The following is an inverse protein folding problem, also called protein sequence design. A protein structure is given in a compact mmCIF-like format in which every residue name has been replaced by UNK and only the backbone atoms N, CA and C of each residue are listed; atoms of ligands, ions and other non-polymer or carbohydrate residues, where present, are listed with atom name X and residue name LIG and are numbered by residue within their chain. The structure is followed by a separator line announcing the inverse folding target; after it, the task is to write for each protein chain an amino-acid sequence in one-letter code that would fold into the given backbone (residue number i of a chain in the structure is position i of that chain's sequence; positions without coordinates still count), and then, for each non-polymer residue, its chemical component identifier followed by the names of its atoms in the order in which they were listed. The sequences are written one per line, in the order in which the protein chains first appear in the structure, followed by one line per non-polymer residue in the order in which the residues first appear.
data_IF_567341687941
#
_entry.id   IF_567341687941
#
_cell.length_a   1.000
_cell.length_b   1.000
_cell.length_c   1.000
_cell.angle_alpha   90.00
_cell.angle_beta   90.00
_cell.angle_gamma   90.00
#
_symmetry.space_group_name_H-M   'P 1'
#
loop_
_entity.id
_entity.type
_entity.pdbx_description
1 polymer ?
#
# COMPACT_ATOMS: atom_id res chain seq x y z
N UNK A 1 -8.76 47.64 18.72
CA UNK A 1 -9.98 46.78 18.95
C UNK A 1 -10.41 45.57 18.15
N UNK A 2 -10.16 44.77 17.64
CA UNK A 2 -11.05 43.90 17.04
C UNK A 2 -10.47 42.43 17.70
N UNK A 3 -11.10 41.75 18.35
CA UNK A 3 -11.50 40.50 19.05
C UNK A 3 -11.40 39.30 17.94
N UNK A 4 -9.93 38.64 18.55
CA UNK A 4 -9.99 37.09 17.44
C UNK A 4 -10.47 36.27 18.65
N UNK A 5 -11.87 35.77 18.13
CA UNK A 5 -12.62 34.96 18.92
C UNK A 5 -11.59 33.48 18.78
N UNK A 6 -11.71 33.21 20.26
CA UNK A 6 -11.17 31.95 20.31
C UNK A 6 -12.38 30.72 19.77
N UNK A 7 -11.65 30.18 18.74
CA UNK A 7 -12.86 29.16 18.13
C UNK A 7 -12.75 27.94 19.19
N UNK A 8 -12.78 27.82 20.14
CA UNK A 8 -12.77 26.41 20.74
C UNK A 8 -13.91 25.33 19.66
N UNK A 9 -13.63 24.39 18.93
CA UNK A 9 -13.92 23.35 18.45
C UNK A 9 -13.65 22.19 19.48
N UNK A 10 -14.39 21.91 20.04
CA UNK A 10 -14.76 20.02 20.68
C UNK A 10 -14.28 19.66 19.24
N UNK A 11 -13.02 19.57 18.77
CA UNK A 11 -13.28 18.96 17.47
C UNK A 11 -13.53 17.11 17.51
N UNK A 12 -14.28 16.88 17.11
CA UNK A 12 -14.64 15.03 16.80
C UNK A 12 -12.74 14.99 15.86
N UNK A 13 -11.77 14.51 16.23
CA UNK A 13 -11.05 14.03 15.05
C UNK A 13 -10.97 12.75 14.84
N UNK A 14 -11.29 12.08 13.78
CA UNK A 14 -11.04 11.09 13.03
C UNK A 14 -9.25 11.11 12.39
N UNK A 15 -8.78 10.18 13.19
CA UNK A 15 -7.64 9.72 12.83
C UNK A 15 -7.03 8.24 12.39
N UNK A 16 -7.06 8.83 10.75
CA UNK A 16 -6.54 7.36 9.71
C UNK A 16 -5.07 7.26 9.66
N UNK A 17 -4.87 6.04 9.73
CA UNK A 17 -3.50 5.35 9.23
C UNK A 17 -3.75 4.67 8.59
N UNK A 18 -3.18 5.31 7.11
CA UNK A 18 -2.72 4.39 5.71
C UNK A 18 -1.01 4.00 5.83
N UNK A 19 -1.09 2.88 5.13
CA UNK A 19 0.25 1.78 4.77
C UNK A 19 1.41 3.17 3.86
N UNK A 20 2.30 3.40 4.45
CA UNK A 20 3.39 4.50 3.91
C UNK A 20 3.73 4.43 2.44
N UNK A 21 3.19 3.12 1.68
CA UNK A 21 3.48 2.58 0.20
C UNK A 21 2.62 2.47 -0.36
N UNK A 22 1.00 3.33 -0.30
CA UNK A 22 -0.11 3.59 -0.52
C UNK A 22 -0.42 5.12 -0.37
N UNK A 23 -0.32 5.50 -1.64
CA UNK A 23 -0.50 6.69 -1.62
C UNK A 23 -2.09 7.58 -1.20
N UNK A 24 -1.73 8.41 -0.29
CA UNK A 24 -3.31 9.01 0.34
C UNK A 24 -4.19 9.59 -0.15
N UNK A 25 -4.04 10.25 -1.41
CA UNK A 25 -5.34 10.36 -2.39
C UNK A 25 -6.11 9.14 -3.07
N UNK A 26 -5.56 7.87 -2.83
CA UNK A 26 -6.28 6.65 -2.61
C UNK A 26 -7.82 6.86 -1.92
N UNK A 27 -7.19 7.52 -1.00
CA UNK A 27 -8.94 7.42 -0.13
C UNK A 27 -9.22 9.23 0.17
N UNK A 28 -8.81 10.22 -0.89
CA UNK A 28 -8.88 11.48 -1.08
C UNK A 28 -10.18 11.87 -1.11
N UNK A 29 -11.48 11.01 -2.49
CA UNK A 29 -12.80 11.22 -2.75
C UNK A 29 -13.33 11.17 -1.26
N UNK A 30 -13.62 10.05 -0.72
CA UNK A 30 -14.55 9.69 0.65
C UNK A 30 -13.75 10.45 1.84
N UNK A 31 -12.81 10.59 2.30
CA UNK A 31 -11.85 11.56 3.74
C UNK A 31 -12.76 12.99 2.67
N UNK A 32 -12.80 13.75 1.83
CA UNK A 32 -13.35 14.80 1.11
C UNK A 32 -15.27 14.95 1.31
N UNK A 33 -15.85 13.85 0.72
CA UNK A 33 -17.22 13.27 1.51
C UNK A 33 -17.29 13.07 2.86
N UNK A 34 -16.87 12.97 3.88
CA UNK A 34 -16.85 12.88 4.81
C UNK A 34 -16.73 14.60 5.55
N UNK A 35 -15.48 15.33 4.96
CA UNK A 35 -15.50 16.64 5.65
C UNK A 35 -16.46 17.32 5.03
N UNK A 36 -17.46 17.43 4.12
CA UNK A 36 -18.42 17.79 3.50
C UNK A 36 -19.64 17.85 4.38
N UNK A 37 -19.88 16.30 5.07
CA UNK A 37 -21.27 16.13 5.47
C UNK A 37 -20.58 16.65 7.30
N UNK A 38 -19.17 16.95 7.64
CA UNK A 38 -19.24 17.63 8.83
C UNK A 38 -18.01 18.89 8.47
N UNK A 39 -18.43 19.83 8.18
CA UNK A 39 -16.96 20.93 8.11
C UNK A 39 -16.43 21.24 9.55
N UNK A 40 -16.64 20.75 10.57
CA UNK A 40 -15.83 20.94 11.89
C UNK A 40 -15.33 19.66 12.01
N UNK A 41 -15.45 18.65 11.22
CA UNK A 41 -14.77 17.09 12.16
C UNK A 41 -13.10 18.01 11.67
N UNK A 42 -12.14 17.48 12.15
CA UNK A 42 -10.88 17.38 12.13
C UNK A 42 -10.50 15.89 11.20
N UNK A 43 -10.09 16.08 10.21
CA UNK A 43 -9.07 14.46 9.97
C UNK A 43 -7.87 14.58 9.97
N UNK A 44 -7.11 13.58 10.26
CA UNK A 44 -5.82 13.16 10.34
C UNK A 44 -5.72 11.91 9.57
N UNK A 45 -4.78 12.38 8.55
CA UNK A 45 -4.15 10.58 8.18
C UNK A 45 -2.52 10.66 8.49
N UNK A 46 -2.06 9.41 8.83
CA UNK A 46 -1.03 9.43 9.30
C UNK A 46 -0.09 7.90 8.49
N UNK A 47 0.64 8.50 7.66
CA UNK A 47 1.53 7.63 7.09
C UNK A 47 2.62 6.83 8.04
N UNK A 48 2.37 5.47 7.90
CA UNK A 48 3.07 4.39 8.89
C UNK A 48 3.31 3.37 8.42
N UNK A 49 4.59 2.81 8.57
CA UNK A 49 4.87 1.47 8.51
C UNK A 49 3.82 0.56 8.83
N UNK A 50 3.37 -0.91 8.85
CA UNK A 50 2.17 -1.57 8.69
C UNK A 50 2.14 -1.91 10.26
N UNK A 51 3.35 -2.70 10.87
CA UNK A 51 4.05 -2.55 12.03
C UNK A 51 3.23 -1.62 13.16
N UNK A 52 3.45 -0.63 12.60
CA UNK A 52 3.07 0.90 13.51
C UNK A 52 1.51 0.27 13.32
N UNK A 53 0.94 0.55 12.34
CA UNK A 53 -0.38 1.08 12.31
C UNK A 53 -1.30 0.19 13.06
N UNK A 54 -0.86 -1.13 12.88
CA UNK A 54 -1.27 -2.12 14.10
C UNK A 54 -1.26 -1.95 15.03
N UNK A 55 -0.03 -1.20 15.69
CA UNK A 55 0.13 -0.91 17.48
C UNK A 55 -0.70 0.28 17.62
N UNK A 56 -1.33 1.35 16.41
CA UNK A 56 -1.57 2.61 16.78
C UNK A 56 -3.05 2.11 16.63
N UNK A 57 -3.55 1.19 16.16
CA UNK A 57 -4.90 0.78 16.12
C UNK A 57 -5.09 0.15 17.36
N UNK A 58 -4.39 -0.73 17.31
CA UNK A 58 -4.30 -1.30 19.02
C UNK A 58 -4.79 -0.75 20.66
N UNK A 59 -3.84 0.35 20.52
CA UNK A 59 -3.74 1.40 21.19
C UNK A 59 -4.55 2.72 21.25
N UNK A 60 -5.83 2.81 20.17
CA UNK A 60 -6.14 3.38 20.27
C UNK A 60 -5.86 5.14 19.51
N UNK A 61 -4.85 4.92 19.18
CA UNK A 61 -4.49 6.48 18.65
C UNK A 61 -4.89 6.61 17.22
N UNK A 62 -5.13 5.68 16.72
CA UNK A 62 -6.23 5.74 15.18
C UNK A 62 -7.36 4.80 15.13
N UNK A 63 -8.64 5.62 14.52
CA UNK A 63 -9.88 4.29 14.64
C UNK A 63 -9.53 3.39 13.41
N UNK A 64 -8.82 4.00 12.41
CA UNK A 64 -9.09 2.91 10.69
C UNK A 64 -7.46 3.23 10.45
N UNK A 65 -7.20 2.19 9.90
CA UNK A 65 -5.62 1.96 9.21
C UNK A 65 -5.99 0.87 8.30
N UNK A 66 -5.69 1.62 7.06
CA UNK A 66 -6.00 1.09 5.32
C UNK A 66 -4.57 0.23 5.38
N UNK A 67 -4.49 -1.17 5.19
CA UNK A 67 -2.83 -1.79 4.80
C UNK A 67 -3.26 -2.72 3.91
N UNK A 68 -2.11 -3.61 3.63
CA UNK A 68 -1.90 -4.55 2.96
C UNK A 68 -1.99 -6.07 3.59
N UNK A 69 -2.70 -7.04 3.46
CA UNK A 69 -2.41 -8.40 3.86
C UNK A 69 -3.67 -8.72 4.42
N UNK A 70 -3.59 -10.17 4.44
CA UNK A 70 -5.12 -10.73 5.26
C UNK A 70 -6.08 -9.98 6.46
N UNK A 71 -7.38 -10.58 6.77
CA UNK A 71 -7.86 -9.99 7.79
C UNK A 71 -7.61 -10.20 9.12
N UNK A 72 -7.40 -9.57 10.19
CA UNK A 72 -6.85 -10.19 11.25
C UNK A 72 -8.04 -10.50 12.11
N UNK A 73 -7.62 -11.37 13.24
CA UNK A 73 -8.37 -11.71 13.84
C UNK A 73 -8.83 -10.58 15.17
N UNK A 74 -9.84 -10.40 15.81
CA UNK A 74 -10.02 -9.42 16.72
C UNK A 74 -10.05 -8.17 16.07
N UNK A 75 -10.40 -8.05 14.67
CA UNK A 75 -10.32 -6.84 14.13
C UNK A 75 -11.41 -7.20 12.98
N UNK A 76 -12.31 -6.08 12.76
CA UNK A 76 -13.19 -5.82 11.39
C UNK A 76 -12.61 -5.15 10.28
N UNK A 77 -12.60 -5.79 9.41
CA UNK A 77 -12.24 -5.51 8.13
C UNK A 77 -12.91 -5.12 6.74
N UNK A 78 -12.93 -4.43 6.04
CA UNK A 78 -12.87 -4.04 4.75
C UNK A 78 -12.25 -3.96 3.49
N UNK A 79 -12.37 -5.47 2.88
CA UNK A 79 -11.48 -5.15 1.13
C UNK A 79 -12.06 -3.82 0.57
N UNK A 80 -10.93 -2.97 0.21
CA UNK A 80 -10.99 -1.46 -0.28
C UNK A 80 -10.67 -1.91 -2.12
N UNK A 81 -9.69 -2.96 -2.29
CA UNK A 81 -9.06 -3.19 -3.87
C UNK A 81 -8.37 -4.16 -3.61
N UNK A 82 -8.05 -4.45 -4.76
CA UNK A 82 -6.61 -5.61 -5.27
C UNK A 82 -5.95 -5.31 -6.21
N UNK A 83 -4.50 -5.05 -5.86
CA UNK A 83 -3.50 -4.66 -6.45
C UNK A 83 -2.87 -5.89 -7.43
N UNK A 84 -2.11 -5.79 -8.09
CA UNK A 84 -1.58 -6.77 -8.84
C UNK A 84 0.33 -6.64 -8.63
N UNK A 85 0.84 -7.52 -8.56
CA UNK A 85 2.38 -7.88 -7.95
C UNK A 85 2.83 -7.59 -10.20
N UNK A 86 3.65 -6.80 -9.93
CA UNK A 86 4.57 -6.68 -11.04
C UNK A 86 6.11 -7.24 -11.03
N UNK A 87 6.71 -7.37 -12.40
CA UNK A 87 8.23 -7.02 -12.31
C UNK A 87 8.65 -6.28 -12.98
N UNK A 88 9.44 -5.10 -12.34
CA UNK A 88 10.30 -4.29 -12.95
C UNK A 88 11.75 -4.33 -13.35
N UNK A 89 12.36 -4.08 -14.50
CA UNK A 89 13.64 -4.96 -15.35
C UNK A 89 13.65 -4.22 -16.27
N UNK A 90 15.33 -3.98 -17.14
CA UNK A 90 16.17 -3.10 -18.23
C UNK A 90 14.83 -3.53 -19.02
N UNK A 91 15.24 -2.84 -19.78
CA UNK A 91 14.25 -2.86 -21.28
C UNK A 91 15.30 -4.24 -22.27
N UNK A 92 16.34 -4.40 -22.24
CA UNK A 92 17.45 -5.35 -22.52
C UNK A 92 17.03 -6.34 -22.31
N UNK A 93 16.29 -6.42 -21.13
CA UNK A 93 16.52 -8.32 -20.16
C UNK A 93 15.98 -8.94 -21.01
N UNK A 94 16.66 -10.26 -20.78
CA UNK A 94 15.57 -11.34 -22.03
C UNK A 94 14.17 -11.83 -21.48
N UNK A 95 13.39 -11.25 -20.23
CA UNK A 95 11.74 -11.79 -20.19
C UNK A 95 11.34 -10.50 -20.66
N UNK A 96 12.20 -9.18 -21.13
CA UNK A 96 11.42 -8.25 -21.40
C UNK A 96 10.60 -8.33 -22.63
N UNK A 97 10.98 -9.61 -23.62
CA UNK A 97 10.43 -9.68 -24.68
C UNK A 97 8.85 -10.63 -24.74
N UNK A 98 8.41 -10.86 -23.02
CA UNK A 98 7.34 -11.72 -23.37
C UNK A 98 5.96 -10.88 -22.93
N UNK A 99 5.19 -11.13 -22.89
CA UNK A 99 3.90 -10.42 -22.20
C UNK A 99 3.68 -10.82 -20.75
N UNK A 100 4.04 -11.56 -20.31
CA UNK A 100 3.93 -11.66 -18.71
C UNK A 100 4.98 -12.87 -18.30
N UNK A 101 5.37 -12.65 -17.37
CA UNK A 101 6.47 -13.64 -16.35
C UNK A 101 6.06 -14.32 -15.78
N UNK A 102 6.34 -16.12 -15.85
CA UNK A 102 5.90 -16.87 -15.01
C UNK A 102 7.12 -17.48 -13.72
N UNK A 103 6.65 -17.45 -12.54
CA UNK A 103 7.20 -17.82 -11.02
C UNK A 103 8.04 -18.47 -11.46
N UNK A 104 8.31 -19.58 -12.42
CA UNK A 104 9.74 -20.04 -12.47
C UNK A 104 10.69 -19.49 -13.88
N UNK A 105 10.44 -18.59 -14.05
CA UNK A 105 11.19 -17.56 -15.10
C UNK A 105 11.85 -16.83 -13.69
N UNK A 106 11.43 -16.60 -12.97
CA UNK A 106 11.84 -15.48 -11.90
C UNK A 106 12.33 -15.93 -10.88
N UNK A 107 12.85 -17.35 -10.75
CA UNK A 107 13.75 -18.01 -9.64
C UNK A 107 14.60 -17.97 -9.17
N UNK A 108 15.86 -17.74 -10.55
CA UNK A 108 16.89 -17.81 -10.68
C UNK A 108 17.27 -16.37 -10.80
N UNK A 109 16.57 -15.17 -10.72
CA UNK A 109 16.51 -14.21 -10.77
C UNK A 109 17.14 -13.07 -9.85
N UNK A 110 18.33 -12.45 -9.75
CA UNK A 110 18.39 -11.56 -8.36
C UNK A 110 17.54 -10.12 -8.07
N UNK A 111 16.92 -10.34 -7.26
CA UNK A 111 16.10 -9.12 -6.84
C UNK A 111 16.65 -7.75 -6.26
N UNK A 112 16.42 -6.73 -6.65
CA UNK A 112 17.10 -5.45 -5.86
C UNK A 112 16.03 -5.47 -4.80
N UNK A 113 16.47 -4.88 -3.29
CA UNK A 113 15.08 -4.52 -2.42
C UNK A 113 16.45 -3.72 -1.38
N UNK A 114 14.92 -2.39 -1.66
CA UNK A 114 15.53 -1.18 -1.06
C UNK A 114 15.50 -1.62 0.91
N UNK A 115 16.32 -1.44 1.72
CA UNK A 115 16.60 -1.12 2.78
C UNK A 115 16.07 0.19 3.88
N UNK A 116 15.77 0.86 2.93
CA UNK A 116 15.56 2.28 3.43
C UNK A 116 14.23 2.90 3.03
N UNK A 117 13.80 3.39 4.42
CA UNK A 117 11.87 3.63 4.67
C UNK A 117 11.15 2.80 3.83
N UNK A 118 10.13 1.96 3.99
CA UNK A 118 9.46 1.20 3.89
C UNK A 118 9.06 0.39 2.74
N UNK A 119 10.36 0.38 1.90
CA UNK A 119 10.72 -0.58 0.88
C UNK A 119 10.80 -2.04 0.61
N UNK A 120 11.61 -2.55 2.58
CA UNK A 120 11.35 -3.68 2.66
C UNK A 120 10.10 -4.10 2.95
N UNK A 121 9.35 -3.82 3.52
CA UNK A 121 7.99 -3.78 4.01
C UNK A 121 7.07 -3.74 2.78
N UNK A 122 7.40 -2.80 1.94
CA UNK A 122 6.45 -3.47 0.70
C UNK A 122 6.61 -4.45 -0.17
N UNK A 123 8.05 -4.47 -0.07
CA UNK A 123 8.95 -5.77 -0.89
C UNK A 123 8.40 -6.69 -0.27
N UNK A 124 8.60 -7.14 1.54
CA UNK A 124 8.16 -8.23 1.87
C UNK A 124 6.71 -8.79 1.91
N UNK A 125 5.79 -7.71 1.49
CA UNK A 125 4.50 -8.37 1.42
C UNK A 125 4.55 -8.93 -0.65
N UNK A 126 4.79 -7.59 -1.26
CA UNK A 126 4.74 -8.68 -2.70
C UNK A 126 5.64 -9.93 -2.68
N UNK A 127 6.80 -9.97 -2.28
CA UNK A 127 7.64 -11.38 -2.26
C UNK A 127 6.23 -12.44 -1.34
N UNK A 128 5.62 -12.24 0.11
CA UNK A 128 5.07 -13.23 -0.14
C UNK A 128 3.97 -13.56 -1.06
N UNK A 129 3.76 -12.52 -1.89
CA UNK A 129 2.08 -12.87 -2.40
C UNK A 129 2.66 -14.04 -3.55
N UNK A 130 4.22 -14.02 -4.05
CA UNK A 130 4.73 -14.81 -4.96
C UNK A 130 5.53 -16.18 -4.48
N UNK A 131 5.50 -15.87 -3.23
CA UNK A 131 6.50 -17.14 -1.85
C UNK A 131 5.72 -18.75 -2.26
N UNK A 132 4.55 -19.08 -2.56
CA UNK A 132 3.83 -20.35 -2.75
C UNK A 132 4.93 -20.92 -3.89
N UNK A 133 5.02 -19.98 -5.05
CA UNK A 133 5.36 -21.09 -6.54
C UNK A 133 7.64 -20.49 -6.44
N UNK A 134 7.54 -19.53 -5.13
CA UNK A 134 9.15 -19.19 -5.19
C UNK A 134 9.33 -19.01 -3.78
N UNK A 135 9.60 -20.12 -3.14
CA UNK A 135 10.11 -20.02 -1.23
C UNK A 135 11.75 -19.47 -1.47
N UNK A 136 12.40 -19.47 -2.14
CA UNK A 136 13.79 -19.19 -2.33
C UNK A 136 13.95 -18.35 -3.03
N UNK A 137 13.11 -16.80 -3.60
CA UNK A 137 13.81 -15.84 -3.95
C UNK A 137 14.95 -14.91 -3.68
N UNK A 138 15.64 -15.32 -4.12
CA UNK A 138 17.26 -14.33 -4.29
C UNK A 138 17.39 -12.82 -4.29
N UNK A 139 17.34 -12.07 -3.41
CA UNK A 139 17.09 -11.14 -3.00
C UNK A 139 18.54 -10.22 -2.53
N UNK A 140 18.89 -8.98 -3.28
CA UNK A 140 19.66 -8.24 -3.11
C UNK A 140 19.36 -6.91 -1.79
N UNK A 141 19.41 -7.04 -0.68
CA UNK A 141 19.55 -6.45 0.14
C UNK A 141 20.32 -4.72 -0.18
N UNK A 142 19.56 -3.38 -0.69
CA UNK A 142 20.48 -1.89 -0.92
C UNK A 142 20.35 -1.22 -0.17
N UNK A 143 21.02 -0.57 0.48
CA UNK A 143 20.51 0.97 1.11
C UNK A 143 20.49 1.73 0.18
N UNK A 144 19.46 2.12 -0.76
CA UNK A 144 18.99 2.87 -1.46
C UNK A 144 17.82 3.33 -1.38
N UNK A 145 17.55 4.67 -1.79
CA UNK A 145 15.80 5.25 -2.03
C UNK A 145 15.13 4.46 -3.28
N UNK A 146 13.85 4.31 -3.10
CA UNK A 146 13.19 3.53 -4.31
C UNK A 146 13.57 4.06 -5.81
N UNK A 147 13.77 5.33 -5.86
CA UNK A 147 13.79 5.62 -7.51
C UNK A 147 15.72 5.46 -7.55
N UNK A 148 16.38 5.45 -6.63
CA UNK A 148 17.72 4.79 -6.92
C UNK A 148 18.01 3.23 -6.85
N UNK A 149 17.08 2.76 -6.58
CA UNK A 149 16.52 1.02 -6.88
C UNK A 149 16.26 1.15 -8.09
N UNK A 150 15.38 1.34 -8.60
CA UNK A 150 14.71 1.74 -9.91
C UNK A 150 15.87 2.08 -10.83
N UNK A 151 16.46 3.00 -10.52
CA UNK A 151 18.08 3.30 -11.44
C UNK A 151 18.81 2.05 -11.59
N UNK A 152 19.04 1.31 -10.42
CA UNK A 152 19.87 -0.21 -10.79
C UNK A 152 19.29 -1.20 -11.53
N UNK A 153 17.86 -0.97 -11.20
CA UNK A 153 16.80 -2.23 -12.08
C UNK A 153 17.00 -2.13 -13.23
N UNK A 154 17.01 -0.12 -14.32
CA UNK A 154 17.02 0.14 -15.71
C UNK A 154 18.48 0.04 -15.72
N UNK A 155 19.71 0.56 -14.85
CA UNK A 155 21.06 -0.46 -15.61
C UNK A 155 21.20 -1.65 -15.64
N UNK A 156 20.20 -2.75 -14.99
CA UNK A 156 20.01 -4.36 -15.39
C UNK A 156 20.89 -4.99 -14.24
N UNK A 157 21.06 -4.51 -12.94
CA UNK A 157 21.61 -4.99 -11.94
C UNK A 157 20.55 -5.66 -11.55
N UNK A 158 19.50 -6.60 -11.45
CA UNK A 158 18.43 -7.27 -11.24
C UNK A 158 17.14 -6.56 -11.66
N UNK A 159 15.92 -7.74 -10.71
CA UNK A 159 14.86 -7.27 -10.92
C UNK A 159 14.28 -6.44 -9.87
N UNK A 160 12.92 -5.87 -9.57
CA UNK A 160 12.07 -5.75 -8.91
C UNK A 160 10.91 -5.80 -8.69
N UNK A 161 10.36 -6.38 -7.70
CA UNK A 161 8.86 -6.52 -7.32
C UNK A 161 7.71 -5.01 -7.43
N UNK A 162 7.27 -4.68 -8.13
CA UNK A 162 6.02 -3.41 -7.46
C UNK A 162 4.86 -4.02 -7.77
N UNK A 163 4.04 -2.55 -7.20
CA UNK A 163 2.44 -2.87 -7.30
C UNK A 163 1.92 -2.29 -8.58
N UNK A 164 1.21 -2.79 -9.34
CA UNK A 164 0.89 -2.33 -10.56
C UNK A 164 -0.05 -0.84 -10.34
N UNK A 165 -0.10 0.19 -9.32
CA UNK A 165 -0.14 1.12 -9.48
C UNK A 165 0.67 2.07 -9.11
N UNK A 166 1.90 1.48 -8.72
CA UNK A 166 3.53 2.19 -8.87
C UNK A 166 4.11 2.47 -10.26
N UNK A 167 3.29 1.69 -11.09
CA UNK A 167 3.62 1.48 -12.50
C UNK A 167 3.87 3.04 -13.29
N UNK A 168 3.14 4.10 -13.51
CA UNK A 168 2.65 5.40 -13.62
C UNK A 168 3.72 6.48 -13.38
N UNK A 169 4.15 5.79 -12.49
CA UNK A 169 5.78 6.47 -11.77
C UNK A 169 7.27 6.02 -11.59
N UNK A 170 7.07 4.99 -12.34
CA UNK A 170 8.29 4.16 -13.51
C UNK A 170 8.80 4.85 -14.55
N UNK A 171 10.16 5.21 -14.70
CA UNK A 171 10.92 5.53 -16.14
C UNK A 171 10.65 4.57 -17.15
N UNK A 172 10.81 5.32 -18.35
CA UNK A 172 10.45 4.78 -19.20
C UNK A 172 11.72 3.29 -19.97
N UNK A 173 12.98 3.49 -19.00
CA UNK A 173 14.22 2.61 -19.24
C UNK A 173 13.75 1.33 -18.70
N UNK A 174 12.58 0.79 -17.90
CA UNK A 174 11.98 -0.23 -17.99
C UNK A 174 11.35 -0.41 -18.47
N UNK A 175 10.94 -2.38 -18.21
CA UNK A 175 10.00 -3.28 -18.85
C UNK A 175 9.51 -3.58 -17.86
N UNK A 176 7.80 -3.57 -17.68
CA UNK A 176 6.85 -4.00 -16.38
C UNK A 176 6.45 -5.02 -16.59
N UNK A 177 6.13 -6.40 -16.39
CA UNK A 177 5.61 -7.30 -16.82
C UNK A 177 4.57 -7.83 -15.65
N UNK A 178 3.09 -8.56 -15.71
CA UNK A 178 2.44 -9.00 -14.95
C UNK A 178 3.14 -10.45 -14.33
N UNK A 179 3.48 -10.76 -13.26
CA UNK A 179 3.66 -12.22 -13.11
C UNK A 179 2.45 -13.05 -13.04
N UNK A 180 2.34 -14.03 -13.97
CA UNK A 180 1.64 -14.88 -14.29
C UNK A 180 1.20 -16.04 -13.24
N UNK A 181 0.79 -15.38 -12.27
CA UNK A 181 0.00 -16.57 -11.04
C UNK A 181 -1.25 -15.71 -10.41
N UNK A 182 -2.62 -16.23 -10.21
CA UNK A 182 -3.70 -16.15 -10.00
C UNK A 182 -3.03 -15.34 -8.32
N UNK A 183 -2.35 -16.05 -7.44
CA UNK A 183 -2.00 -15.38 -6.04
C UNK A 183 -1.12 -13.86 -5.82
N UNK A 184 -0.34 -13.56 -7.15
CA UNK A 184 0.54 -12.78 -7.62
C UNK A 184 -0.52 -10.74 -7.68
N UNK A 185 -1.60 -10.99 -5.99
CA UNK A 185 -2.21 -10.03 -5.77
C UNK A 185 -1.86 -9.25 -4.78
N UNK A 186 -2.06 -8.19 -4.56
CA UNK A 186 -2.08 -7.38 -3.37
C UNK A 186 -3.06 -6.94 -2.62
N UNK A 187 -4.05 -7.26 -1.62
CA UNK A 187 -5.25 -7.20 -1.27
C UNK A 187 -5.06 -6.18 -0.80
N UNK A 188 -5.40 -4.25 -0.23
CA UNK A 188 -5.89 -4.04 0.84
C UNK A 188 -7.21 -3.39 1.55
N UNK A 189 -7.04 -3.71 2.81
CA UNK A 189 -8.17 -3.88 3.49
C UNK A 189 -7.98 -2.26 4.70
N UNK A 190 -9.43 -1.95 4.17
CA UNK A 190 -9.58 -1.19 5.89
C UNK A 190 -9.59 -2.19 6.97
N UNK A 191 -8.95 -1.52 8.08
CA UNK A 191 -9.85 -2.29 9.44
C UNK A 191 -9.47 -1.68 10.45
N UNK A 192 -10.88 -1.85 11.55
CA UNK A 192 -10.76 -1.01 12.72
C UNK A 192 -11.06 -2.55 13.98
N UNK A 193 -11.19 -1.31 15.28
CA UNK A 193 -11.80 -2.69 16.86
C UNK A 193 -13.07 -2.77 16.18
N UNK A 194 -14.06 -1.58 16.49
CA UNK A 194 -15.21 -1.74 16.81
C UNK A 194 -16.47 -2.58 15.97
N UNK A 195 -16.98 -3.63 16.24
CA UNK A 195 -18.33 -3.89 15.21
C UNK A 195 -19.46 -3.29 15.28
N UNK A 196 -19.38 -2.39 15.87
CA UNK A 196 -20.49 -1.51 15.75
C UNK A 196 -19.82 0.34 16.01
N UNK A 197 -19.15 0.93 14.91
CA UNK A 197 -18.67 2.00 15.12
C UNK A 197 -19.36 3.24 14.97
N UNK A 198 -18.92 4.20 15.97
CA UNK A 198 -19.36 5.41 16.23
C UNK A 198 -19.41 6.49 15.06
N UNK A 199 -19.93 7.27 14.68
CA UNK A 199 -19.86 8.13 13.97
C UNK A 199 -18.27 9.44 14.74
N UNK A 200 -17.81 9.46 13.88
CA UNK A 200 -17.33 9.39 12.17
C UNK A 200 -16.84 8.45 11.50
N UNK A 201 -16.65 7.13 12.19
CA UNK A 201 -15.63 6.31 11.34
C UNK A 201 -16.88 5.35 10.91
N UNK A 202 -18.02 5.47 11.32
CA UNK A 202 -19.32 4.42 10.65
C UNK A 202 -19.34 5.04 9.41
N UNK A 203 -19.55 6.43 8.47
CA UNK A 203 -19.74 6.75 7.99
C UNK A 203 -19.10 6.97 6.79
N UNK A 204 -17.25 7.12 7.26
CA UNK A 204 -16.15 6.53 6.84
C UNK A 204 -16.26 5.59 6.53
N UNK A 205 -16.56 4.31 6.94
CA UNK A 205 -16.77 3.29 6.84
C UNK A 205 -17.85 2.72 5.17
N UNK A 206 -18.92 2.84 5.44
CA UNK A 206 -20.05 3.49 4.77
C UNK A 206 -19.54 3.71 3.17
N UNK A 207 -19.02 4.83 3.63
CA UNK A 207 -18.72 5.54 1.96
C UNK A 207 -17.32 5.04 0.99
N UNK A 208 -16.45 4.02 2.06
CA UNK A 208 -15.59 3.40 1.75
C UNK A 208 -15.70 2.58 0.66
N UNK A 209 -14.78 2.44 -0.60
CA UNK A 209 -14.76 2.16 -1.69
C UNK A 209 -15.14 0.59 -1.49
N UNK A 210 -16.19 -0.26 -1.69
CA UNK A 210 -16.17 -1.68 -1.42
C UNK A 210 -16.29 -2.22 -2.56
N UNK A 211 -14.98 -2.60 -3.41
CA UNK A 211 -15.12 -3.55 -4.25
C UNK A 211 -14.04 -4.81 -4.02
N UNK A 212 -15.59 -5.86 -3.82
CA UNK A 212 -15.11 -7.51 -4.09
C UNK A 212 -15.76 -8.02 -5.52
N UNK A 213 -15.14 -8.23 -6.02
CA UNK A 213 -15.21 -9.21 -7.26
C UNK A 213 -15.46 -8.44 -7.89
N UNK A 214 -15.08 -8.13 -9.53
CA UNK A 214 -15.30 -8.22 -10.45
C UNK A 214 -14.03 -9.29 -11.22
#
# INVERSE_FOLDING_TARGET
MDSAIPVSYTSVELAVGLFASIAPERLGDELLALARTCPSLGIGVHEMPRAALLTALEADKIQLAVMPGPERPGLQSALLWVDRVMVAMAKDHPLAALPVVTPEQLRDQPFLVSRQQHGSDMHRFLSHCIRPLMPALSSVLLDLSPSRLMARVAAGDGLALVCRSHVDGLGDDLTILPVDYSGAVFPVHAHWKAEQPAWPLSELIRILPARGKD
#
